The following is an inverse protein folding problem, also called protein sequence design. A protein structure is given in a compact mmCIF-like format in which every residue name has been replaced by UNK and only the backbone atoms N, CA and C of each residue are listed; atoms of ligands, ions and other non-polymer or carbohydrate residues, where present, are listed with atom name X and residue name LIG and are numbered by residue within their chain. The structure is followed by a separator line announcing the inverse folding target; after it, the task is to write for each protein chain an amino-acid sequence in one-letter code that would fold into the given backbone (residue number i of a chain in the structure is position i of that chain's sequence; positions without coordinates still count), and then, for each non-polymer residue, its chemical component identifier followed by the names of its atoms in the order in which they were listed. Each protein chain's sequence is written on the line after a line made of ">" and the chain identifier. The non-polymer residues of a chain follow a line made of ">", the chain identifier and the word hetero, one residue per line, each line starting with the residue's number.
data_IF_772684459428
#
_entry.id   IF_772684459428
#
_cell.length_a   1.000
_cell.length_b   1.000
_cell.length_c   1.000
_cell.angle_alpha   90.00
_cell.angle_beta   90.00
_cell.angle_gamma   90.00
#
_symmetry.space_group_name_H-M   'P 1'
#
loop_
_entity.id
_entity.type
_entity.pdbx_description
1 polymer ?
#
# COMPACT_ATOMS: atom_id res chain seq x y z
N UNK A 1 -0.93 -20.72 20.46
CA UNK A 1 -1.86 -19.23 20.76
C UNK A 1 -3.37 -19.85 20.57
N UNK A 2 -4.20 -19.85 21.06
CA UNK A 2 -5.92 -20.67 20.86
C UNK A 2 -6.69 -19.75 20.97
N UNK A 3 -7.77 -20.06 20.43
CA UNK A 3 -9.25 -19.43 20.71
C UNK A 3 -9.55 -19.58 22.36
N UNK A 4 -10.63 -19.33 22.63
CA UNK A 4 -11.15 -19.20 24.04
C UNK A 4 -11.93 -20.80 24.34
N UNK A 5 -12.51 -21.02 23.17
CA UNK A 5 -13.71 -21.98 23.03
C UNK A 5 -12.73 -23.23 22.10
N UNK A 6 -11.22 -23.45 22.35
CA UNK A 6 -10.89 -24.35 21.10
C UNK A 6 -10.76 -26.10 22.45
N UNK A 7 -11.26 -27.08 21.68
CA UNK A 7 -11.50 -28.35 22.06
C UNK A 7 -11.16 -29.00 21.37
N UNK A 8 -9.96 -29.86 21.07
CA UNK A 8 -9.51 -30.46 20.39
C UNK A 8 -10.42 -31.54 19.44
N UNK A 9 -10.21 -31.05 17.99
CA UNK A 9 -11.11 -32.12 17.25
C UNK A 9 -12.50 -31.88 17.23
N UNK A 10 -13.01 -30.55 17.74
CA UNK A 10 -14.62 -30.20 18.06
C UNK A 10 -14.96 -28.93 18.06
N UNK A 11 -14.02 -27.89 17.98
CA UNK A 11 -14.50 -26.87 17.98
C UNK A 11 -13.17 -25.72 18.09
N UNK A 12 -12.73 -24.33 17.58
CA UNK A 12 -11.95 -23.34 17.55
C UNK A 12 -10.95 -23.25 16.93
N UNK A 13 -9.74 -22.68 17.84
CA UNK A 13 -8.62 -22.97 17.02
C UNK A 13 -7.47 -22.74 17.82
N UNK A 14 -6.21 -23.52 17.50
CA UNK A 14 -4.97 -23.34 17.82
C UNK A 14 -3.49 -23.36 17.16
N UNK A 15 -2.57 -22.37 16.99
CA UNK A 15 -1.47 -22.27 16.77
C UNK A 15 -0.57 -22.63 17.86
N UNK A 16 0.65 -23.82 17.06
CA UNK A 16 1.18 -24.47 18.46
C UNK A 16 2.58 -23.66 17.95
N UNK A 17 3.25 -24.33 19.04
CA UNK A 17 4.65 -23.24 18.95
C UNK A 17 5.71 -23.83 18.05
N UNK A 18 5.55 -25.51 17.16
CA UNK A 18 6.15 -25.94 15.57
C UNK A 18 5.83 -25.21 14.48
N UNK A 19 4.35 -24.13 15.08
CA UNK A 19 3.93 -23.51 13.57
C UNK A 19 2.83 -24.39 13.31
N UNK A 20 2.32 -25.45 13.50
CA UNK A 20 1.20 -26.05 13.41
C UNK A 20 -0.05 -25.15 13.54
N UNK A 21 -1.44 -25.28 12.59
CA UNK A 21 -2.11 -24.58 12.99
C UNK A 21 -3.07 -25.60 12.73
N UNK A 22 -4.39 -25.88 13.68
CA UNK A 22 -5.08 -26.71 14.28
C UNK A 22 -6.89 -26.14 14.05
N UNK A 23 -7.83 -26.02 13.32
CA UNK A 23 -8.74 -24.80 12.72
C UNK A 23 -10.34 -26.40 13.24
N UNK A 24 -10.99 -26.39 13.85
CA UNK A 24 -11.86 -27.35 13.65
C UNK A 24 -13.34 -26.05 14.08
N UNK A 25 -13.61 -25.86 13.22
CA UNK A 25 -14.92 -25.66 13.20
C UNK A 25 -16.10 -25.89 11.69
N UNK A 26 -17.11 -26.06 11.83
CA UNK A 26 -17.58 -26.29 11.16
C UNK A 26 -18.37 -25.55 9.72
N UNK A 27 -18.12 -24.12 10.38
CA UNK A 27 -18.47 -23.03 9.40
C UNK A 27 -17.24 -22.27 9.67
N UNK A 28 -16.09 -21.97 8.55
CA UNK A 28 -15.20 -21.15 8.69
C UNK A 28 -16.05 -19.53 7.83
N UNK A 29 -16.26 -18.32 8.35
CA UNK A 29 -16.67 -17.81 7.34
C UNK A 29 -15.97 -16.11 8.17
N UNK A 30 -14.80 -16.09 7.29
CA UNK A 30 -13.58 -15.06 7.47
C UNK A 30 -13.90 -14.40 6.16
N UNK A 31 -15.06 -13.43 7.07
CA UNK A 31 -15.40 -12.32 5.66
C UNK A 31 -16.64 -12.35 4.95
N UNK A 32 -17.59 -13.65 5.71
CA UNK A 32 -19.07 -13.34 5.31
C UNK A 32 -19.69 -12.65 5.49
N UNK A 33 -20.69 -11.32 4.66
CA UNK A 33 -21.42 -10.85 4.74
C UNK A 33 -22.47 -11.47 5.55
N UNK A 34 -23.32 -11.12 6.38
CA UNK A 34 -24.33 -11.43 7.29
C UNK A 34 -25.63 -11.80 6.53
N UNK A 35 -25.92 -13.32 6.61
CA UNK A 35 -26.82 -13.43 5.78
C UNK A 35 -28.33 -12.34 6.09
N UNK A 36 -28.71 -11.85 7.01
CA UNK A 36 -29.67 -11.11 6.99
C UNK A 36 -29.23 -9.92 7.21
N UNK A 37 -31.14 -9.07 6.12
CA UNK A 37 -31.09 -8.00 5.75
C UNK A 37 -30.31 -6.90 6.80
N UNK A 38 -29.53 -6.12 6.14
CA UNK A 38 -28.84 -5.06 6.82
C UNK A 38 -29.57 -3.98 6.88
N UNK A 39 -29.00 -2.64 7.85
CA UNK A 39 -29.50 -1.44 7.30
C UNK A 39 -28.56 -1.08 6.71
N UNK A 40 -29.26 0.08 6.06
CA UNK A 40 -28.20 0.60 4.05
C UNK A 40 -28.77 2.30 4.27
N UNK A 41 -27.73 2.98 3.86
CA UNK A 41 -27.95 4.46 3.60
C UNK A 41 -28.30 4.20 1.96
N UNK A 42 -29.42 4.38 1.77
CA UNK A 42 -29.93 5.06 0.11
C UNK A 42 -29.93 6.13 0.02
N UNK A 43 -29.13 6.42 -1.21
CA UNK A 43 -28.89 7.77 -1.67
C UNK A 43 -30.58 8.03 -2.38
N UNK A 44 -31.13 9.09 -2.33
CA UNK A 44 -32.65 9.16 -2.61
C UNK A 44 -32.35 10.60 -3.89
N UNK A 45 -31.26 11.13 -3.92
CA UNK A 45 -30.83 11.90 -4.83
C UNK A 45 -29.10 12.36 -4.32
N UNK A 46 -28.37 12.84 -5.28
CA UNK A 46 -27.15 13.89 -5.64
C UNK A 46 -26.91 14.58 -6.76
N UNK A 47 -26.96 15.89 -5.83
CA UNK A 47 -26.79 17.08 -7.13
C UNK A 47 -25.66 18.06 -6.89
N UNK A 48 -25.12 18.60 -7.83
CA UNK A 48 -23.90 19.87 -7.79
C UNK A 48 -24.92 20.87 -7.15
N UNK A 49 -23.67 21.89 -6.03
CA UNK A 49 -24.44 22.11 -5.14
C UNK A 49 -24.66 23.86 -6.56
N UNK A 50 -23.96 23.76 -7.80
CA UNK A 50 -24.66 25.12 -8.44
C UNK A 50 -26.32 24.32 -9.43
N UNK A 51 -26.11 22.89 -9.10
CA UNK A 51 -27.55 22.63 -10.20
C UNK A 51 -28.68 22.82 -9.43
N UNK A 52 -28.58 22.89 -8.09
CA UNK A 52 -29.44 23.46 -7.43
C UNK A 52 -29.90 24.93 -7.04
N UNK A 53 -31.73 25.37 -6.78
CA UNK A 53 -31.79 26.91 -6.62
C UNK A 53 -30.95 27.41 -6.31
N UNK A 54 -30.30 28.72 -6.37
CA UNK A 54 -30.19 29.50 -4.89
C UNK A 54 -30.78 30.26 -4.30
N UNK A 55 -31.98 30.36 -4.74
CA UNK A 55 -32.97 30.87 -3.57
C UNK A 55 -33.62 29.91 -2.54
N UNK A 56 -33.31 29.82 -1.35
CA UNK A 56 -33.76 29.28 -0.25
C UNK A 56 -35.59 28.98 -0.11
N UNK A 57 -36.46 29.76 -0.77
CA UNK A 57 -37.43 28.83 -0.54
C UNK A 57 -37.61 27.44 -1.84
N UNK A 58 -36.85 28.85 -2.93
CA UNK A 58 -36.89 27.68 -4.48
C UNK A 58 -35.98 25.99 -3.53
N UNK A 59 -34.95 26.13 -3.29
CA UNK A 59 -34.37 25.21 -2.46
C UNK A 59 -35.37 24.29 -1.93
N UNK A 60 -35.79 24.94 -0.42
CA UNK A 60 -36.97 23.89 0.01
C UNK A 60 -38.02 23.30 -0.14
N UNK A 61 -38.20 24.03 -0.93
CA UNK A 61 -39.84 23.51 -2.47
C UNK A 61 -39.06 21.95 -3.27
N UNK A 62 -37.73 22.56 -3.49
CA UNK A 62 -36.90 21.57 -4.62
C UNK A 62 -37.04 20.25 -3.67
N UNK A 63 -36.11 20.27 -2.55
CA UNK A 63 -36.01 19.41 -1.66
C UNK A 63 -37.11 18.62 -1.13
N UNK A 64 -37.51 19.52 -0.43
CA UNK A 64 -39.15 18.44 0.24
C UNK A 64 -39.81 17.59 -0.95
N UNK A 65 -39.63 18.25 -2.13
CA UNK A 65 -40.41 17.35 -3.25
C UNK A 65 -39.52 15.80 -3.50
N UNK A 66 -38.09 15.95 -3.35
CA UNK A 66 -37.44 14.82 -3.26
C UNK A 66 -37.59 13.67 -2.30
N UNK A 67 -38.15 14.61 -0.85
CA UNK A 67 -38.25 14.03 0.20
C UNK A 67 -39.22 13.13 0.33
N UNK A 68 -40.54 13.39 -0.61
CA UNK A 68 -41.93 13.41 -0.89
C UNK A 68 -41.47 11.91 -1.69
N UNK A 69 -40.55 11.93 -2.41
CA UNK A 69 -40.65 10.47 -3.10
C UNK A 69 -40.26 9.25 -2.46
N UNK A 70 -39.43 9.56 -0.88
CA UNK A 70 -38.83 8.61 -0.19
C UNK A 70 -39.94 7.95 0.17
N UNK A 71 -39.87 6.86 0.27
CA UNK A 71 -41.62 6.03 1.51
C UNK A 71 -41.44 6.43 2.55
N UNK A 72 -42.61 6.76 2.90
CA UNK A 72 -43.31 7.82 4.17
C UNK A 72 -42.40 6.95 5.28
N UNK A 73 -42.44 5.48 5.63
CA UNK A 73 -41.81 5.41 6.88
C UNK A 73 -40.73 5.31 7.07
N UNK A 74 -39.67 6.06 5.86
CA UNK A 74 -38.47 6.12 6.18
C UNK A 74 -38.10 7.60 5.86
N UNK A 75 -38.94 8.54 5.42
CA UNK A 75 -38.79 10.15 5.89
C UNK A 75 -38.13 10.77 6.55
N UNK A 76 -38.39 9.96 8.12
CA UNK A 76 -37.94 10.54 9.36
C UNK A 76 -37.03 10.29 9.53
N UNK A 77 -35.88 9.38 8.76
CA UNK A 77 -34.32 8.97 8.69
C UNK A 77 -33.49 9.56 7.28
N UNK A 78 -34.31 11.02 6.64
CA UNK A 78 -33.91 11.27 5.50
C UNK A 78 -33.12 12.20 6.24
N UNK A 79 -31.77 12.64 5.28
CA UNK A 79 -30.44 13.67 5.74
C UNK A 79 -30.22 14.38 4.35
N UNK A 80 -29.61 15.29 4.80
CA UNK A 80 -29.18 15.81 3.97
C UNK A 80 -27.53 16.10 4.17
N UNK A 81 -26.57 15.91 3.35
CA UNK A 81 -25.45 16.85 3.82
C UNK A 81 -24.73 17.30 2.65
N UNK A 82 -23.75 17.88 2.96
CA UNK A 82 -23.08 18.69 1.87
C UNK A 82 -21.64 17.81 1.78
N UNK A 83 -20.41 17.75 0.67
CA UNK A 83 -19.49 17.17 0.51
C UNK A 83 -18.77 18.16 -0.16
N UNK A 84 -17.26 18.20 -0.01
CA UNK A 84 -16.03 18.57 -1.01
C UNK A 84 -15.43 17.44 -1.51
N UNK A 85 -15.69 17.19 -3.16
CA UNK A 85 -15.25 16.47 -4.08
C UNK A 85 -14.12 16.63 -4.58
N UNK A 86 -13.80 18.10 -4.33
CA UNK A 86 -12.83 18.80 -5.07
C UNK A 86 -11.38 18.45 -4.93
N UNK A 87 -10.79 17.67 -6.06
CA UNK A 87 -9.49 17.40 -6.54
C UNK A 87 -8.38 17.69 -6.71
N UNK A 88 -9.42 18.95 -7.72
CA UNK A 88 -8.26 20.03 -8.62
C UNK A 88 -8.02 21.53 -7.55
N UNK A 89 -6.95 22.09 -7.87
CA UNK A 89 -6.95 23.49 -7.04
C UNK A 89 -7.70 24.18 -8.40
N UNK A 90 -8.85 24.92 -8.51
CA UNK A 90 -9.75 25.74 -9.32
C UNK A 90 -10.82 25.16 -9.84
N UNK A 91 -11.30 23.98 -9.33
CA UNK A 91 -12.61 23.72 -9.41
C UNK A 91 -13.24 22.97 -8.67
N UNK A 92 -14.13 24.10 -7.70
CA UNK A 92 -14.89 23.34 -6.72
C UNK A 92 -16.07 22.56 -7.51
N UNK A 93 -16.23 21.23 -6.58
CA UNK A 93 -16.99 20.66 -6.78
C UNK A 93 -17.97 19.82 -5.42
N UNK A 94 -18.38 20.97 -5.12
CA UNK A 94 -19.50 20.76 -4.06
C UNK A 94 -20.74 20.12 -4.37
N UNK A 95 -21.05 18.80 -3.53
CA UNK A 95 -22.25 17.68 -3.92
C UNK A 95 -22.98 17.88 -2.68
N UNK A 96 -24.32 18.51 -3.13
CA UNK A 96 -25.26 17.85 -1.67
C UNK A 96 -26.25 16.90 -2.04
N UNK A 97 -25.82 15.72 -1.16
CA UNK A 97 -26.80 14.29 -1.27
C UNK A 97 -28.22 14.19 -0.12
N UNK A 98 -29.02 14.02 -0.74
CA UNK A 98 -30.40 13.37 0.08
C UNK A 98 -30.05 12.08 -0.03
N UNK A 99 -30.09 11.80 1.02
CA UNK A 99 -30.15 10.04 2.17
C UNK A 99 -31.30 9.44 2.76
N UNK A 100 -31.34 8.30 3.01
CA UNK A 100 -32.59 7.81 4.22
C UNK A 100 -31.73 6.65 4.79
N UNK A 101 -32.22 6.17 5.82
CA UNK A 101 -31.98 4.90 6.07
C UNK A 101 -32.97 3.42 6.34
N UNK A 102 -32.96 2.42 5.52
CA UNK A 102 -33.76 1.32 5.26
C UNK A 102 -33.00 -0.02 5.54
N UNK A 103 -33.58 -1.21 5.64
CA UNK A 103 -33.18 -2.27 5.43
C UNK A 103 -33.28 -2.76 4.22
N UNK A 104 -32.12 -3.47 3.38
CA UNK A 104 -32.24 -4.20 2.34
C UNK A 104 -33.36 -4.60 1.57
N UNK A 105 -33.22 -5.11 -0.07
CA UNK A 105 -34.54 -5.79 -0.44
C UNK A 105 -34.24 -7.15 -0.12
N UNK A 106 -34.73 -7.95 -0.22
CA UNK A 106 -34.72 -9.19 -0.81
C UNK A 106 -33.13 -9.37 -1.78
N UNK A 107 -33.99 -8.58 -2.97
CA UNK A 107 -33.01 -8.33 -3.97
C UNK A 107 -31.56 -8.09 -3.71
N UNK A 108 -31.34 -6.92 -3.01
CA UNK A 108 -30.43 -6.35 -2.30
C UNK A 108 -29.48 -7.50 -1.59
N UNK A 109 -30.43 -7.96 -0.88
CA UNK A 109 -29.75 -9.33 -0.01
C UNK A 109 -28.84 -10.20 -0.98
N UNK A 110 -29.44 -10.53 -1.98
CA UNK A 110 -29.58 -11.89 -2.75
C UNK A 110 -28.54 -11.56 -4.15
N UNK A 111 -28.46 -10.23 -4.18
CA UNK A 111 -27.34 -9.63 -4.92
C UNK A 111 -26.03 -9.75 -3.84
N UNK A 112 -25.79 -8.73 -2.77
CA UNK A 112 -24.66 -9.33 -1.85
C UNK A 112 -24.34 -10.54 -1.41
N UNK A 113 -25.16 -11.65 -1.09
CA UNK A 113 -24.71 -13.04 -1.08
C UNK A 113 -24.10 -13.50 -2.55
N UNK A 114 -24.48 -12.93 -3.51
CA UNK A 114 -23.77 -13.80 -4.72
C UNK A 114 -22.67 -12.46 -5.30
N UNK A 115 -22.63 -11.41 -4.82
CA UNK A 115 -21.03 -10.52 -4.80
C UNK A 115 -20.23 -11.11 -4.43
N UNK A 116 -20.54 -11.80 -2.85
CA UNK A 116 -19.89 -12.68 -1.80
C UNK A 116 -19.25 -13.81 -2.00
N UNK A 117 -20.38 -15.05 -2.72
CA UNK A 117 -19.45 -15.63 -3.50
C UNK A 117 -18.70 -15.97 -4.31
N UNK A 118 -18.82 -14.66 -6.10
CA UNK A 118 -17.92 -14.81 -6.72
C UNK A 118 -16.65 -13.65 -6.59
N UNK A 119 -16.45 -13.53 -5.83
CA UNK A 119 -15.29 -12.29 -5.44
C UNK A 119 -14.28 -13.22 -4.85
N UNK A 120 -12.67 -12.91 -5.30
CA UNK A 120 -11.65 -13.07 -4.80
C UNK A 120 -11.82 -14.87 -4.96
N UNK A 121 -10.78 -15.22 -4.37
CA UNK A 121 -10.10 -16.90 -3.58
C UNK A 121 -10.73 -17.39 -2.65
N UNK A 122 -11.47 -18.90 -3.37
CA UNK A 122 -12.62 -19.54 -2.46
C UNK A 122 -11.80 -20.60 -2.69
N UNK A 123 -11.98 -21.52 -1.79
CA UNK A 123 -11.59 -22.89 -1.19
C UNK A 123 -12.54 -23.90 -1.49
N UNK A 124 -12.93 -24.84 -1.80
CA UNK A 124 -13.61 -26.01 -1.71
C UNK A 124 -13.10 -27.18 -1.88
N UNK A 125 -13.76 -28.19 -0.58
CA UNK A 125 -13.29 -29.46 -0.46
C UNK A 125 -14.46 -30.32 -0.81
N UNK A 126 -14.68 -30.93 -1.64
CA UNK A 126 -15.22 -32.02 -2.18
C UNK A 126 -14.95 -32.88 -2.09
N UNK A 127 -14.74 -34.07 -1.01
CA UNK A 127 -14.71 -35.62 -1.17
C UNK A 127 -12.87 -35.50 -0.66
N UNK A 128 -11.96 -35.96 -1.48
CA UNK A 128 -10.93 -36.12 -1.41
C UNK A 128 -9.83 -34.79 -2.33
N UNK A 129 -10.89 -34.38 -3.10
CA UNK A 129 -10.93 -33.11 -3.97
C UNK A 129 -10.90 -31.77 -3.23
N UNK A 130 -9.73 -31.20 -3.32
CA UNK A 130 -9.75 -29.58 -3.03
C UNK A 130 -9.93 -28.54 -4.18
N UNK A 131 -10.42 -27.87 -4.28
CA UNK A 131 -10.60 -26.99 -5.40
C UNK A 131 -10.17 -25.38 -4.84
N UNK A 132 -9.53 -24.65 -5.58
CA UNK A 132 -9.05 -23.11 -5.43
C UNK A 132 -9.39 -23.05 -6.59
N UNK A 133 -10.79 -21.31 -6.05
CA UNK A 133 -11.59 -20.84 -7.68
C UNK A 133 -10.74 -19.20 -6.90
N UNK A 134 -10.28 -18.88 -8.48
CA UNK A 134 -10.46 -17.15 -8.42
C UNK A 134 -12.16 -16.79 -9.23
N UNK A 135 -12.57 -15.79 -8.78
CA UNK A 135 -13.76 -15.04 -8.99
C UNK A 135 -15.20 -16.41 -9.43
N UNK A 136 -14.69 -17.34 -8.66
CA UNK A 136 -15.70 -18.93 -9.15
C UNK A 136 -15.28 -19.81 -10.03
N UNK A 137 -14.37 -19.45 -10.75
CA UNK A 137 -13.33 -20.42 -11.86
C UNK A 137 -12.09 -21.08 -11.41
N UNK A 138 -12.01 -22.07 -11.27
CA UNK A 138 -11.00 -23.13 -10.57
C UNK A 138 -9.64 -23.19 -11.50
N UNK A 139 -8.74 -22.82 -10.28
CA UNK A 139 -7.54 -22.02 -10.65
C UNK A 139 -6.72 -23.48 -10.31
N UNK A 140 -6.46 -24.44 -9.36
CA UNK A 140 -6.11 -25.04 -9.07
C UNK A 140 -6.77 -26.02 -8.56
N UNK A 141 -6.02 -27.45 -8.79
CA UNK A 141 -7.55 -28.48 -8.24
C UNK A 141 -6.45 -29.60 -7.75
N UNK A 142 -6.51 -29.89 -6.57
CA UNK A 142 -6.16 -30.86 -5.45
C UNK A 142 -6.28 -32.31 -5.54
N UNK A 143 -5.80 -33.40 -5.82
CA UNK A 143 -6.29 -35.01 -5.43
C UNK A 143 -7.77 -35.31 -6.51
N UNK A 144 -8.60 -35.74 -6.31
CA UNK A 144 -9.42 -36.62 -7.33
C UNK A 144 -8.55 -37.74 -7.73
N UNK A 145 -7.94 -38.84 -7.27
CA UNK A 145 -7.14 -39.75 -6.88
C UNK A 145 -7.96 -41.58 -7.84
N UNK A 146 -9.19 -40.98 -7.90
CA UNK A 146 -9.71 -42.48 -8.07
C UNK A 146 -10.37 -42.10 -10.03
N UNK A 147 -9.61 -40.95 -10.56
CA UNK A 147 -9.80 -40.90 -11.68
C UNK A 147 -8.27 -41.61 -12.57
N UNK A 148 -7.28 -42.06 -11.64
CA UNK A 148 -6.69 -43.23 -12.29
C UNK A 148 -6.58 -44.18 -13.69
N UNK A 149 -8.00 -44.43 -13.78
CA UNK A 149 -7.83 -44.97 -14.91
C UNK A 149 -8.17 -44.17 -16.08
N UNK A 150 -8.29 -43.00 -16.10
CA UNK A 150 -8.28 -42.57 -17.73
C UNK A 150 -6.17 -42.48 -17.76
N UNK A 151 -5.83 -42.92 -18.32
CA UNK A 151 -4.29 -42.74 -19.09
C UNK A 151 -4.13 -41.43 -19.03
N UNK A 152 -3.62 -40.51 -18.47
CA UNK A 152 -2.25 -39.34 -18.81
C UNK A 152 -1.45 -39.45 -20.14
N UNK A 153 -1.59 -39.98 -20.64
CA UNK A 153 -0.75 -39.81 -22.26
C UNK A 153 0.88 -39.26 -21.62
N UNK A 154 0.68 -37.85 -21.08
CA UNK A 154 1.56 -36.94 -20.81
C UNK A 154 1.82 -37.08 -19.44
N UNK A 155 3.07 -37.31 -18.97
CA UNK A 155 3.47 -37.38 -17.74
C UNK A 155 3.40 -35.45 -16.85
N UNK A 156 3.36 -34.61 -17.43
CA UNK A 156 3.12 -33.39 -17.41
C UNK A 156 2.27 -32.48 -18.79
N UNK A 157 0.83 -32.25 -17.97
CA UNK A 157 0.25 -31.77 -19.13
C UNK A 157 -0.24 -30.20 -18.98
N UNK A 158 -0.27 -29.41 -19.61
CA UNK A 158 -0.80 -27.62 -19.49
C UNK A 158 -2.26 -28.16 -20.30
N UNK A 159 -2.59 -28.11 -19.97
CA UNK A 159 -4.24 -28.27 -20.59
C UNK A 159 -5.35 -27.01 -20.24
N UNK A 160 -5.21 -25.68 -21.11
CA UNK A 160 -5.22 -24.28 -20.60
C UNK A 160 -4.50 -23.81 -19.33
N UNK A 161 -5.46 -23.36 -18.05
CA UNK A 161 -4.70 -22.83 -17.24
C UNK A 161 -4.44 -23.97 -16.06
N UNK A 162 -4.91 -25.28 -16.37
CA UNK A 162 -4.48 -26.03 -15.70
C UNK A 162 -3.43 -27.04 -15.74
N UNK A 163 -2.48 -27.32 -14.95
CA UNK A 163 -1.49 -27.99 -14.62
C UNK A 163 -1.93 -29.68 -14.13
N UNK A 164 -1.09 -30.79 -14.83
CA UNK A 164 -1.58 -32.22 -13.90
C UNK A 164 -0.27 -32.92 -14.28
N UNK A 165 0.06 -33.63 -13.32
CA UNK A 165 1.42 -34.14 -12.98
C UNK A 165 0.72 -35.65 -12.85
N UNK A 166 1.56 -36.49 -13.50
CA UNK A 166 0.91 -38.16 -13.19
C UNK A 166 1.74 -38.95 -11.81
N UNK A 167 1.12 -39.53 -11.24
CA UNK A 167 1.60 -40.32 -10.19
C UNK A 167 3.29 -40.98 -10.29
N UNK A 168 2.85 -41.71 -11.62
CA UNK A 168 4.16 -42.21 -12.29
C UNK A 168 5.23 -41.36 -12.66
N UNK A 169 4.82 -40.23 -12.64
CA UNK A 169 6.18 -39.10 -12.54
C UNK A 169 6.63 -38.57 -11.36
N UNK A 170 5.68 -39.03 -10.67
CA UNK A 170 6.17 -38.65 -9.60
C UNK A 170 7.04 -39.53 -8.60
N UNK A 171 6.42 -41.27 -8.72
CA UNK A 171 7.42 -42.16 -8.69
C UNK A 171 8.69 -42.05 -9.22
N UNK A 172 8.99 -42.08 -10.46
CA UNK A 172 9.84 -41.54 -11.10
C UNK A 172 10.93 -41.11 -10.94
N UNK A 173 10.36 -39.57 -10.45
CA UNK A 173 11.63 -38.61 -9.55
C UNK A 173 11.91 -39.01 -8.45
N UNK A 174 11.94 -39.90 -7.75
CA UNK A 174 11.97 -40.22 -6.49
C UNK A 174 13.73 -40.41 -6.76
N UNK A 175 14.10 -39.41 -6.26
CA UNK A 175 15.73 -39.99 -5.89
C UNK A 175 16.42 -41.64 -5.44
N UNK A 176 17.10 -42.17 -6.42
CA UNK A 176 18.08 -43.58 -6.23
C UNK A 176 18.16 -43.52 -4.39
N UNK A 177 18.07 -44.97 -3.79
CA UNK A 177 18.41 -44.98 -2.71
C UNK A 177 20.40 -44.39 -2.42
N UNK A 178 20.84 -44.61 -3.72
CA UNK A 178 22.26 -44.16 -3.92
C UNK A 178 22.44 -42.42 -3.32
N UNK A 179 21.05 -41.76 -3.59
CA UNK A 179 21.38 -40.21 -3.61
C UNK A 179 21.44 -39.72 -2.20
N UNK A 180 22.34 -39.16 -1.58
CA UNK A 180 22.28 -39.16 -0.36
C UNK A 180 22.05 -36.95 -0.31
N UNK A 181 21.13 -37.03 0.83
CA UNK A 181 21.26 -35.43 1.21
C UNK A 181 22.11 -34.97 2.76
N UNK A 182 23.02 -33.90 2.32
CA UNK A 182 24.21 -33.77 2.76
C UNK A 182 23.17 -32.71 4.14
N UNK A 183 23.03 -32.74 5.37
CA UNK A 183 23.07 -31.86 5.99
C UNK A 183 23.69 -31.18 7.09
N UNK A 184 23.58 -29.80 7.63
CA UNK A 184 24.71 -29.00 8.12
C UNK A 184 23.73 -28.38 9.44
N UNK A 185 24.74 -28.18 10.61
CA UNK A 185 23.99 -27.52 11.69
C UNK A 185 24.38 -26.05 11.23
N UNK A 186 23.31 -25.17 11.68
CA UNK A 186 23.24 -23.83 11.46
C UNK A 186 24.00 -22.86 12.64
N UNK A 187 24.53 -21.74 13.00
CA UNK A 187 24.89 -20.99 13.94
C UNK A 187 23.70 -20.77 14.78
N UNK A 188 22.30 -21.37 14.54
CA UNK A 188 21.26 -21.21 15.69
C UNK A 188 20.74 -23.00 16.14
N UNK A 189 21.90 -23.72 16.23
CA UNK A 189 21.59 -25.19 16.02
C UNK A 189 20.87 -25.95 15.24
N UNK A 190 19.94 -25.71 14.24
CA UNK A 190 19.33 -25.91 13.10
C UNK A 190 19.81 -26.66 12.22
N UNK A 191 19.04 -27.91 12.06
CA UNK A 191 19.56 -29.13 10.90
C UNK A 191 19.25 -28.26 9.76
N UNK A 192 20.18 -28.41 8.94
CA UNK A 192 19.59 -27.54 7.23
C UNK A 192 20.26 -28.18 6.19
N UNK A 193 19.85 -28.53 4.91
CA UNK A 193 20.26 -29.13 4.04
C UNK A 193 21.18 -28.32 3.47
N UNK A 194 22.36 -29.01 2.72
CA UNK A 194 23.77 -28.39 2.67
C UNK A 194 23.85 -28.65 1.03
N UNK A 195 23.53 -30.14 0.39
CA UNK A 195 23.49 -30.59 -0.55
C UNK A 195 23.32 -31.38 -0.96
N UNK A 196 23.03 -32.33 -2.28
CA UNK A 196 22.42 -33.16 -2.85
C UNK A 196 23.61 -34.04 -3.13
N UNK A 197 23.94 -35.30 -3.11
CA UNK A 197 24.76 -35.84 -4.02
C UNK A 197 24.68 -37.49 -3.97
N UNK A 198 25.53 -38.06 -5.56
CA UNK A 198 25.14 -39.55 -5.36
C UNK A 198 25.97 -40.26 -4.75
N UNK A 199 25.69 -40.95 -3.44
CA UNK A 199 27.14 -41.98 -2.71
C UNK A 199 27.87 -42.45 -3.60
N UNK A 200 28.57 -42.17 -3.97
CA UNK A 200 29.71 -43.05 -4.99
C UNK A 200 30.95 -42.73 -3.96
N UNK A 201 31.08 -44.16 -3.45
CA UNK A 201 32.19 -44.00 -2.10
C UNK A 201 33.36 -43.49 -2.66
N UNK A 202 33.43 -42.32 -2.22
CA UNK A 202 35.05 -41.73 -2.15
C UNK A 202 35.47 -40.62 -0.90
N UNK A 203 36.31 -41.07 -0.49
CA UNK A 203 36.84 -40.58 0.05
C UNK A 203 37.59 -39.43 -0.83
N UNK A 204 36.80 -37.84 -0.95
CA UNK A 204 37.78 -36.25 -1.29
C UNK A 204 37.80 -35.03 -0.43
N UNK A 205 38.43 -34.89 0.16
CA UNK A 205 38.55 -33.16 0.48
C UNK A 205 38.46 -32.51 -0.64
N UNK A 206 37.48 -30.95 -0.57
CA UNK A 206 37.23 -30.34 -0.70
C UNK A 206 37.26 -29.88 -2.35
N UNK A 207 36.48 -30.54 -3.09
CA UNK A 207 36.98 -30.22 -4.26
C UNK A 207 35.96 -29.51 -5.54
N UNK A 208 36.46 -28.14 -5.53
CA UNK A 208 35.52 -26.61 -6.53
C UNK A 208 35.20 -27.77 -7.37
N UNK A 209 33.57 -26.83 -7.92
CA UNK A 209 32.68 -27.37 -9.19
C UNK A 209 32.72 -26.43 -10.05
N UNK A 210 33.48 -25.20 -10.16
CA UNK A 210 33.45 -24.74 -11.25
C UNK A 210 34.54 -24.93 -12.75
N UNK A 211 33.56 -24.08 -13.64
CA UNK A 211 34.48 -24.31 -14.74
C UNK A 211 35.69 -23.08 -14.74
N UNK A 212 36.67 -23.77 -15.64
CA UNK A 212 37.70 -22.98 -15.43
C UNK A 212 37.99 -21.64 -16.70
N UNK A 213 37.06 -20.68 -16.23
CA UNK A 213 36.58 -19.68 -17.03
C UNK A 213 35.99 -18.40 -16.23
N UNK A 214 34.98 -18.75 -14.84
CA UNK A 214 34.65 -17.66 -14.53
C UNK A 214 35.41 -16.68 -13.27
N UNK A 215 36.64 -16.18 -13.96
CA UNK A 215 37.37 -15.51 -12.82
C UNK A 215 37.59 -14.10 -14.24
N UNK A 216 36.21 -13.60 -14.35
CA UNK A 216 35.53 -12.24 -14.17
C UNK A 216 35.65 -11.71 -12.53
N UNK A 217 36.37 -11.45 -11.93
CA UNK A 217 36.48 -11.21 -10.50
C UNK A 217 35.45 -10.08 -10.47
N UNK A 218 33.62 -9.77 -10.69
CA UNK A 218 33.15 -8.71 -10.10
C UNK A 218 33.87 -8.15 -8.68
N UNK A 219 34.29 -7.12 -8.13
CA UNK A 219 35.40 -6.36 -7.57
C UNK A 219 33.82 -6.23 -6.05
N UNK A 220 34.15 -8.18 -5.49
CA UNK A 220 33.48 -7.90 -4.44
C UNK A 220 34.31 -7.38 -3.58
N UNK A 221 33.86 -6.21 -2.65
CA UNK A 221 34.14 -5.45 -1.93
C UNK A 221 33.81 -6.30 -0.65
N UNK A 222 35.24 -7.13 -0.48
CA UNK A 222 34.70 -7.29 1.34
C UNK A 222 35.34 -6.64 2.23
N UNK A 223 34.44 -6.12 2.63
CA UNK A 223 34.75 -5.46 4.50
C UNK A 223 34.87 -6.06 5.11
N UNK A 224 36.34 -5.82 5.59
CA UNK A 224 36.73 -6.75 6.76
C UNK A 224 36.55 -6.40 7.99
N UNK A 225 35.33 -6.80 8.89
CA UNK A 225 34.42 -6.23 10.15
C UNK A 225 35.60 -6.62 11.02
N UNK A 226 36.54 -7.18 11.20
CA UNK A 226 37.74 -7.05 12.26
C UNK A 226 38.45 -6.11 12.61
N UNK A 227 37.80 -4.92 12.22
CA UNK A 227 38.98 -3.37 12.00
C UNK A 227 38.13 -2.95 13.29
N UNK A 228 38.48 -1.86 13.89
CA UNK A 228 37.78 -0.81 14.61
C UNK A 228 36.84 0.17 13.58
N UNK A 229 35.83 0.08 14.82
CA UNK A 229 34.66 0.55 13.96
C UNK A 229 34.43 1.59 13.53
N UNK A 230 35.82 2.93 13.57
CA UNK A 230 35.74 3.72 12.84
C UNK A 230 36.63 3.80 11.32
N UNK A 231 37.14 2.75 11.21
CA UNK A 231 37.82 2.34 10.07
C UNK A 231 37.02 1.71 9.09
N UNK A 232 36.19 0.91 9.94
CA UNK A 232 34.99 0.17 9.46
C UNK A 232 33.88 0.94 8.52
N UNK A 233 33.70 1.88 8.96
CA UNK A 233 32.56 2.95 8.87
C UNK A 233 33.64 4.19 7.61
N UNK A 234 34.84 4.38 7.44
CA UNK A 234 35.76 4.76 6.78
C UNK A 234 36.19 4.02 5.05
N UNK A 235 35.71 3.03 5.50
CA UNK A 235 35.75 1.79 4.53
C UNK A 235 33.98 1.75 3.34
N UNK A 236 33.65 1.49 4.50
CA UNK A 236 31.64 1.23 4.06
C UNK A 236 31.63 3.15 2.78
N UNK A 237 32.24 4.01 3.36
CA UNK A 237 32.10 5.27 2.99
C UNK A 237 32.67 5.45 1.45
N UNK A 238 34.11 4.71 1.56
CA UNK A 238 34.96 5.01 0.64
C UNK A 238 34.03 3.85 -0.40
N UNK A 239 33.83 2.76 -0.65
CA UNK A 239 33.31 1.92 -1.10
C UNK A 239 31.42 2.37 -1.81
N UNK A 240 31.06 3.55 -1.23
CA UNK A 240 29.48 3.85 -1.37
C UNK A 240 29.90 4.66 -2.51
N UNK A 241 31.09 6.14 -2.29
CA UNK A 241 31.51 6.95 -3.13
C UNK A 241 31.96 6.78 -4.38
N UNK A 242 32.43 5.08 -4.86
CA UNK A 242 33.17 4.34 -5.70
C UNK A 242 31.52 4.22 -6.85
N UNK A 243 29.99 3.79 -6.35
CA UNK A 243 29.10 3.33 -6.98
C UNK A 243 28.55 4.36 -7.70
N UNK A 244 27.58 4.42 -8.39
CA UNK A 244 27.03 5.06 -9.56
C UNK A 244 25.94 5.97 -8.84
N UNK A 245 25.45 5.01 -7.95
CA UNK A 245 24.38 5.69 -7.06
C UNK A 245 24.95 6.75 -6.17
N UNK A 246 25.97 6.21 -5.37
CA UNK A 246 26.84 7.59 -4.73
C UNK A 246 27.16 8.75 -5.12
N UNK A 247 27.75 8.53 -6.71
CA UNK A 247 28.31 9.54 -7.29
C UNK A 247 26.88 10.74 -7.68
N UNK A 248 25.94 9.60 -8.23
CA UNK A 248 24.64 10.48 -8.56
C UNK A 248 23.91 11.00 -7.33
N UNK A 249 24.51 10.65 -6.16
CA UNK A 249 23.59 11.39 -5.01
C UNK A 249 24.59 12.47 -4.39
N UNK A 250 25.75 11.86 -4.46
CA UNK A 250 26.69 13.61 -4.33
C UNK A 250 26.48 14.42 -5.46
N UNK A 251 26.53 14.29 -6.38
CA UNK A 251 26.47 15.70 -7.42
C UNK A 251 25.07 16.53 -6.80
N UNK A 252 23.72 15.47 -7.03
CA UNK A 252 22.55 16.03 -6.76
C UNK A 252 22.79 16.79 -5.46
N UNK A 253 23.37 16.11 -4.71
CA UNK A 253 23.88 17.02 -2.90
C UNK A 253 24.40 18.45 -3.12
N UNK A 254 25.21 18.53 -3.98
CA UNK A 254 26.13 19.62 -4.32
C UNK A 254 25.64 20.89 -5.08
N UNK A 255 24.19 20.05 -6.18
CA UNK A 255 23.51 20.72 -7.41
C UNK A 255 22.43 21.27 -6.27
N UNK A 256 22.01 21.06 -5.32
CA UNK A 256 21.12 21.47 -4.17
C UNK A 256 21.26 22.30 -3.81
N UNK A 257 22.98 22.16 -2.65
CA UNK A 257 23.45 23.30 -2.09
C UNK A 257 23.69 24.18 -2.95
N UNK A 258 24.38 24.59 -3.91
CA UNK A 258 24.75 25.44 -4.62
C UNK A 258 23.64 26.27 -4.90
N UNK A 259 22.92 26.01 -5.95
CA UNK A 259 21.16 26.79 -5.95
C UNK A 259 20.85 27.20 -4.67
N UNK A 260 20.69 26.71 -3.59
CA UNK A 260 20.24 27.00 -2.16
C UNK A 260 20.94 28.48 -1.89
N UNK A 261 22.50 28.16 -1.97
CA UNK A 261 23.40 29.59 -1.61
C UNK A 261 23.20 30.32 -2.49
N UNK A 262 22.88 30.09 -3.86
CA UNK A 262 22.89 31.37 -4.70
C UNK A 262 21.23 32.14 -4.51
N UNK A 263 20.33 31.28 -3.92
CA UNK A 263 19.16 31.53 -4.00
C UNK A 263 18.99 32.89 -2.54
N UNK A 264 19.63 32.11 -1.52
CA UNK A 264 19.91 32.79 0.13
C UNK A 264 20.77 34.50 -0.41
N UNK A 265 21.75 34.53 -1.08
CA UNK A 265 22.32 35.51 -1.70
C UNK A 265 21.59 36.42 -2.44
N UNK A 266 20.55 36.21 -3.37
CA UNK A 266 19.80 36.95 -3.84
C UNK A 266 18.75 37.19 -2.92
N UNK A 267 18.05 36.28 -2.16
CA UNK A 267 17.10 37.44 -1.22
C UNK A 267 17.96 38.18 0.04
N UNK A 268 19.05 37.93 0.04
CA UNK A 268 19.61 38.78 1.07
C UNK A 268 19.98 40.08 0.46
N UNK A 269 20.21 40.05 -0.76
CA UNK A 269 20.32 41.51 -1.80
C UNK A 269 19.15 42.36 -1.58
N UNK A 270 17.94 41.27 -2.10
CA UNK A 270 16.49 42.07 -2.02
C UNK A 270 16.32 42.49 -0.86
N UNK A 271 16.72 42.02 0.29
CA UNK A 271 15.78 42.51 1.43
C UNK A 271 16.60 43.71 1.85
N UNK A 272 18.30 43.60 1.25
CA UNK A 272 19.21 45.24 1.26
C UNK A 272 18.70 45.90 0.64
N UNK A 273 17.82 45.85 -0.65
CA UNK A 273 17.76 46.97 -1.56
C UNK A 273 15.80 47.46 -1.04
N UNK A 274 15.63 46.65 -0.38
CA UNK A 274 14.13 47.44 -0.08
C UNK A 274 14.45 47.84 1.41
N UNK A 275 15.17 47.69 1.88
CA UNK A 275 15.74 48.04 3.49
C UNK A 275 16.07 49.60 3.07
N UNK A 276 16.88 49.94 2.11
CA UNK A 276 17.63 51.33 1.63
C UNK A 276 16.25 51.93 1.04
N UNK A 277 15.44 51.65 0.57
CA UNK A 277 14.20 51.99 -0.21
C UNK A 277 13.15 52.49 1.13
N UNK A 278 13.31 51.52 2.14
CA UNK A 278 12.42 51.93 3.41
C UNK A 278 13.27 53.23 4.39
N UNK A 279 14.67 53.47 3.97
CA UNK A 279 15.10 54.69 5.25
C UNK A 279 15.17 55.91 4.04
N UNK A 280 15.37 55.52 2.94
CA UNK A 280 15.00 56.24 1.99
C UNK A 280 13.95 57.49 1.99
N UNK A 281 12.35 56.39 2.09
CA UNK A 281 11.05 57.00 2.38
C UNK A 281 10.98 57.69 3.65
N UNK A 282 11.23 57.15 4.59
CA UNK A 282 11.26 57.53 5.76
C UNK A 282 12.23 59.15 6.33
N UNK A 283 13.26 59.17 5.30
CA UNK A 283 13.87 60.59 5.20
C UNK A 283 13.63 61.53 4.96
N UNK A 284 12.96 61.21 3.48
CA UNK A 284 11.73 62.33 2.66
C UNK A 284 10.79 62.65 3.77
N UNK A 285 10.30 61.74 4.46
CA UNK A 285 9.02 62.07 5.38
C UNK A 285 9.39 62.58 6.45
N UNK A 286 10.43 62.66 7.36
CA UNK A 286 11.83 63.53 7.79
C UNK A 286 11.66 65.01 7.59
N UNK A 287 12.31 64.61 6.43
CA UNK A 287 12.12 66.30 5.53
C UNK A 287 11.45 67.11 5.84
N UNK A 288 10.14 66.21 5.06
CA UNK A 288 8.89 67.27 4.81
C UNK A 288 8.12 67.29 6.44
N UNK A 289 8.21 66.77 7.32
CA UNK A 289 7.99 67.06 8.27
C UNK A 289 8.88 68.72 8.89
N UNK A 290 10.15 68.57 8.89
CA UNK A 290 10.53 69.65 9.63
C UNK A 290 10.35 70.68 8.85
N UNK A 291 10.15 70.50 7.58
CA UNK A 291 9.87 72.22 6.50
C UNK A 291 8.73 72.27 7.08
N UNK A 292 7.71 71.30 6.87
CA UNK A 292 6.26 71.95 7.64
C UNK A 292 6.39 72.25 9.06
N UNK A 293 6.96 71.45 10.06
CA UNK A 293 7.21 72.29 11.46
C UNK A 293 8.44 74.51 11.06
N UNK A 294 8.98 74.41 10.03
CA UNK A 294 9.71 75.91 9.51
C UNK A 294 8.67 76.79 9.32
N UNK A 295 7.78 76.04 8.45
CA UNK A 295 7.01 76.89 7.76
C UNK A 295 6.07 77.57 8.90
N UNK A 296 5.56 77.18 9.78
CA UNK A 296 4.26 76.91 10.55
C UNK A 296 4.86 77.49 12.22
N UNK A 297 5.98 77.89 11.92
CA UNK A 297 6.98 79.03 13.11
C UNK A 297 6.87 80.57 12.45
N UNK A 298 6.86 81.17 13.36
CA UNK A 298 6.56 82.99 13.17
C UNK A 298 7.39 83.34 11.90
N UNK A 299 6.75 83.60 10.87
CA UNK A 299 8.05 84.51 10.40
C UNK A 299 7.82 83.54 8.89
N UNK A 300 7.27 81.86 8.83
CA UNK A 300 7.02 81.10 7.81
C UNK A 300 5.46 81.77 6.62
N UNK A 301 5.71 81.10 5.68
CA UNK A 301 4.85 81.34 4.88
C UNK A 301 3.55 80.76 5.56
N UNK A 302 3.55 79.40 6.14
CA UNK A 302 2.06 79.01 6.06
C UNK A 302 1.59 79.31 7.93
N UNK A 303 2.88 80.59 8.93
CA UNK A 303 2.37 81.39 9.57
C UNK A 303 1.37 82.16 10.20
N UNK A 304 0.11 81.47 10.64
CA UNK A 304 -1.37 82.35 11.11
C UNK A 304 -0.69 82.93 12.35
N UNK A 305 -0.03 84.70 12.18
CA UNK A 305 0.12 84.92 13.79
C UNK A 305 -1.23 85.58 14.52
N UNK A 306 -1.63 84.92 15.70
CA UNK A 306 -2.91 85.86 16.06
C UNK A 306 -1.70 86.75 17.11
#
# INVERSE_FOLDING_TARGET
>A
MQSHDYVPNVSGWKLSKDGSLEINSARFSVGGLPEQPQMITVAAGEWAARDLPENAWEYYAFIGSQITKIPAEYRASAKISTSDESYEPGFADIRVMLTYERRETAEELSARMKKSKGAGYSIKKEGDKFTFSHDGLPRIVLGNLDKADEKIETPFAVEGDQVSLAQAFIDAGKLSPVWGVRTTTNAAGQTVLAGVGAGLGCMCEGGYTGTPGDKEEKPSVKIDFKVDVSKGLDQLRAALSETELGKALAAKIEHEFTIRASADTQLAARIGAVEARVNQGLGVADQVREVLRSELRPGGLLWRGR
#
